data_IF_663502671473
#
_entry.id   IF_663502671473
#
_cell.length_a   1.000
_cell.length_b   1.000
_cell.length_c   1.000
_cell.angle_alpha   90.00
_cell.angle_beta   90.00
_cell.angle_gamma   90.00
#
_symmetry.space_group_name_H-M   'P 1'
#
loop_
_entity.id
_entity.type
_entity.pdbx_description
1 polymer ?
#
# COMPACT_ATOMS: atom_id res chain seq x y z
N UNK A 1 -36.14 -26.52 -19.91
CA UNK A 1 -35.62 -26.63 -20.59
C UNK A 1 -34.34 -26.97 -20.03
N UNK A 2 -33.64 -28.11 -21.54
CA UNK A 2 -31.65 -28.31 -21.47
C UNK A 2 -30.91 -26.80 -21.01
N UNK A 3 -30.19 -27.03 -19.95
CA UNK A 3 -29.01 -25.80 -19.91
C UNK A 3 -28.15 -25.85 -20.89
N UNK A 4 -28.19 -27.25 -22.07
CA UNK A 4 -27.31 -26.90 -23.21
C UNK A 4 -28.18 -26.34 -24.24
N UNK A 5 -29.43 -26.70 -24.40
CA UNK A 5 -30.17 -26.24 -25.27
C UNK A 5 -29.84 -24.74 -25.13
N UNK A 6 -29.71 -24.00 -23.80
CA UNK A 6 -30.14 -22.73 -23.46
C UNK A 6 -28.54 -22.22 -23.80
N UNK A 7 -27.47 -22.68 -23.84
CA UNK A 7 -26.33 -22.17 -23.88
C UNK A 7 -25.78 -21.65 -25.64
N UNK A 8 -26.56 -23.07 -26.09
CA UNK A 8 -26.11 -22.67 -28.00
C UNK A 8 -27.45 -21.26 -28.14
N UNK A 9 -28.71 -21.73 -27.56
CA UNK A 9 -29.70 -20.83 -27.89
C UNK A 9 -28.84 -18.70 -27.74
N UNK A 10 -28.18 -18.98 -26.52
CA UNK A 10 -27.94 -17.24 -25.84
C UNK A 10 -26.17 -17.34 -26.65
N UNK A 11 -25.65 -18.23 -27.27
CA UNK A 11 -24.65 -17.98 -28.33
C UNK A 11 -25.06 -17.85 -29.45
N UNK A 12 -26.31 -17.93 -29.77
CA UNK A 12 -26.80 -17.81 -31.09
C UNK A 12 -26.97 -16.02 -30.79
N UNK A 13 -27.58 -16.09 -30.06
CA UNK A 13 -27.85 -14.55 -29.37
C UNK A 13 -26.57 -13.09 -29.08
N UNK A 14 -25.17 -13.70 -29.23
CA UNK A 14 -24.45 -12.97 -29.19
C UNK A 14 -24.09 -12.78 -27.71
N UNK A 15 -25.04 -13.13 -26.68
CA UNK A 15 -24.34 -14.14 -24.73
C UNK A 15 -22.66 -14.24 -25.17
N UNK A 16 -21.89 -13.45 -24.64
CA UNK A 16 -20.33 -13.86 -24.71
C UNK A 16 -20.14 -15.03 -23.92
N UNK A 17 -20.51 -15.25 -22.77
CA UNK A 17 -20.45 -16.24 -21.77
C UNK A 17 -22.34 -16.69 -21.02
N UNK A 18 -22.66 -17.44 -20.82
CA UNK A 18 -23.36 -18.10 -20.44
C UNK A 18 -23.11 -19.36 -19.20
N UNK A 19 -23.21 -19.53 -17.91
CA UNK A 19 -22.97 -20.21 -16.73
C UNK A 19 -24.23 -20.67 -16.59
N UNK A 20 -24.31 -22.01 -16.84
CA UNK A 20 -25.56 -23.11 -16.48
C UNK A 20 -25.76 -23.12 -14.81
N UNK A 21 -27.36 -22.86 -14.50
CA UNK A 21 -27.76 -22.78 -13.46
C UNK A 21 -27.59 -24.28 -12.76
N UNK A 22 -26.64 -24.59 -11.85
CA UNK A 22 -26.84 -25.68 -10.61
C UNK A 22 -26.84 -25.68 -9.64
N UNK A 23 -28.11 -26.24 -9.34
CA UNK A 23 -29.27 -25.99 -7.84
C UNK A 23 -28.15 -27.54 -7.14
N UNK A 24 -27.74 -26.87 -6.26
CA UNK A 24 -27.13 -27.66 -4.96
C UNK A 24 -27.30 -28.92 -4.14
N UNK A 25 -27.17 -29.86 -4.15
CA UNK A 25 -28.35 -30.91 -3.20
C UNK A 25 -28.75 -29.98 -1.57
N UNK A 26 -29.89 -29.84 -1.64
CA UNK A 26 -30.27 -28.86 -0.11
C UNK A 26 -30.42 -27.40 -0.01
N UNK A 27 -30.02 -27.07 -1.38
CA UNK A 27 -30.19 -25.68 -1.24
C UNK A 27 -31.75 -25.55 -1.43
N UNK A 28 -32.41 -24.64 -0.65
CA UNK A 28 -33.37 -23.96 -0.54
C UNK A 28 -34.29 -23.38 -2.09
N UNK A 29 -35.18 -23.35 -2.01
CA UNK A 29 -35.65 -23.24 -3.89
C UNK A 29 -35.03 -21.38 -3.90
N UNK A 30 -34.97 -21.27 -5.25
CA UNK A 30 -34.84 -19.92 -5.69
C UNK A 30 -35.89 -18.88 -5.55
N UNK A 31 -36.44 -18.03 -4.71
CA UNK A 31 -37.14 -16.88 -4.75
C UNK A 31 -36.57 -16.00 -5.46
N UNK A 32 -37.46 -15.27 -6.09
CA UNK A 32 -37.83 -14.09 -6.79
C UNK A 32 -37.45 -12.95 -5.86
N UNK A 33 -36.06 -12.37 -5.64
CA UNK A 33 -36.30 -11.08 -4.92
C UNK A 33 -37.09 -10.20 -5.24
N UNK A 34 -37.62 -9.25 -4.38
CA UNK A 34 -38.39 -8.09 -4.55
C UNK A 34 -37.51 -6.76 -4.88
N UNK A 35 -38.30 -6.53 -6.04
CA UNK A 35 -37.49 -5.26 -6.36
C UNK A 35 -38.18 -3.63 -5.71
N UNK A 36 -36.88 -3.57 -5.63
CA UNK A 36 -37.21 -2.13 -4.62
C UNK A 36 -38.45 -1.25 -5.07
N UNK A 37 -39.27 -0.33 -4.22
CA UNK A 37 -40.00 0.30 -5.00
C UNK A 37 -39.41 1.11 -5.76
N UNK A 38 -40.53 1.19 -7.37
CA UNK A 38 -39.87 2.41 -7.67
C UNK A 38 -40.49 4.12 -7.07
N UNK A 39 -39.17 4.57 -6.65
CA UNK A 39 -39.92 6.00 -6.48
C UNK A 39 -40.19 6.86 -7.31
N UNK A 40 -41.47 7.24 -7.24
CA UNK A 40 -42.31 7.48 -8.09
C UNK A 40 -41.53 8.96 -8.90
N UNK A 41 -41.14 8.85 -9.90
CA UNK A 41 -40.94 9.64 -10.65
C UNK A 41 -41.36 11.00 -10.66
N UNK A 42 -40.86 12.16 -10.52
CA UNK A 42 -41.56 13.49 -10.14
C UNK A 42 -41.38 13.28 -11.68
N UNK A 43 -42.57 14.15 -12.32
CA UNK A 43 -43.25 14.35 -13.04
C UNK A 43 -42.60 15.55 -14.24
N UNK A 44 -41.16 14.83 -14.80
CA UNK A 44 -41.10 15.97 -15.91
C UNK A 44 -39.97 14.93 -16.71
N UNK A 45 -40.42 15.52 -18.21
CA UNK A 45 -39.89 15.24 -19.66
C UNK A 45 -39.60 13.26 -20.37
N UNK A 46 -40.62 12.85 -20.56
CA UNK A 46 -41.10 11.87 -21.60
C UNK A 46 -40.50 13.03 -23.03
N UNK A 47 -38.92 12.79 -23.50
CA UNK A 47 -38.80 12.76 -24.83
C UNK A 47 -38.07 11.51 -24.97
N UNK A 48 -38.78 10.66 -25.92
CA UNK A 48 -37.50 9.29 -26.26
C UNK A 48 -36.79 10.09 -27.42
N UNK A 49 -35.51 9.77 -27.45
CA UNK A 49 -34.37 10.30 -28.94
C UNK A 49 -33.43 8.55 -28.67
N UNK A 50 -33.29 7.71 -29.91
CA UNK A 50 -32.95 6.53 -29.74
C UNK A 50 -31.93 6.47 -29.78
N UNK A 51 -31.10 5.41 -29.37
CA UNK A 51 -29.45 4.87 -30.17
C UNK A 51 -27.99 5.57 -29.83
N UNK A 52 -27.26 4.60 -29.61
CA UNK A 52 -26.67 3.24 -29.73
C UNK A 52 -25.96 2.99 -28.48
N UNK A 53 -25.80 1.74 -28.58
CA UNK A 53 -24.41 0.69 -27.98
C UNK A 53 -22.91 1.46 -28.06
N UNK A 54 -22.81 1.63 -27.10
CA UNK A 54 -21.48 1.65 -26.78
C UNK A 54 -20.66 1.04 -26.06
N UNK A 55 -18.96 0.47 -25.86
CA UNK A 55 -18.44 -0.62 -25.63
C UNK A 55 -18.25 -0.70 -24.49
N UNK A 56 -18.24 -1.73 -23.25
CA UNK A 56 -17.36 -2.18 -21.98
C UNK A 56 -17.00 -3.91 -21.91
N UNK A 57 -16.03 -3.97 -22.18
CA UNK A 57 -15.77 -5.15 -22.41
C UNK A 57 -14.29 -5.21 -23.46
N UNK A 58 -13.03 -4.55 -23.00
CA UNK A 58 -11.59 -4.75 -23.21
C UNK A 58 -10.99 -4.79 -22.31
N UNK A 59 -11.18 -5.43 -20.98
CA UNK A 59 -10.16 -5.78 -20.19
C UNK A 59 -10.12 -7.32 -19.29
N UNK A 60 -10.41 -8.12 -19.68
CA UNK A 60 -10.29 -9.58 -19.34
C UNK A 60 -9.70 -10.53 -20.16
N UNK A 61 -8.57 -10.33 -20.82
CA UNK A 61 -8.20 -11.03 -21.61
C UNK A 61 -6.58 -11.72 -20.91
N UNK A 62 -6.19 -11.42 -20.32
CA UNK A 62 -4.75 -12.33 -20.23
C UNK A 62 -4.99 -13.02 -18.69
N UNK A 63 -4.38 -13.89 -18.51
CA UNK A 63 -4.56 -15.09 -17.68
C UNK A 63 -5.39 -16.36 -18.01
N UNK A 64 -4.48 -17.42 -18.60
CA UNK A 64 -4.47 -18.39 -19.19
C UNK A 64 -3.55 -18.82 -19.92
N UNK A 65 -2.69 -19.62 -19.58
CA UNK A 65 -1.60 -19.87 -20.28
C UNK A 65 -1.30 -21.92 -19.11
N UNK A 66 -1.67 -22.47 -19.60
CA UNK A 66 -1.27 -23.83 -19.65
C UNK A 66 0.17 -24.41 -19.36
N UNK A 67 0.48 -25.26 -18.33
CA UNK A 67 1.81 -25.70 -18.04
C UNK A 67 2.06 -27.02 -18.82
N UNK A 68 2.93 -27.36 -19.62
CA UNK A 68 3.17 -28.66 -20.62
C UNK A 68 4.17 -29.01 -19.61
N UNK A 69 3.96 -30.95 -20.01
CA UNK A 69 4.57 -32.22 -19.11
C UNK A 69 6.25 -31.70 -20.16
N UNK A 70 7.27 -32.10 -19.33
CA UNK A 70 8.38 -33.01 -19.87
C UNK A 70 9.49 -33.50 -18.89
N UNK A 71 9.40 -34.84 -19.10
CA UNK A 71 9.87 -35.44 -17.84
C UNK A 71 11.31 -35.82 -18.00
N UNK A 72 12.27 -36.72 -17.78
CA UNK A 72 13.50 -37.01 -17.78
C UNK A 72 14.32 -36.82 -16.81
N UNK A 73 15.18 -37.02 -16.17
CA UNK A 73 15.79 -38.50 -15.95
C UNK A 73 16.75 -38.40 -14.47
N UNK A 74 17.01 -39.52 -14.37
CA UNK A 74 17.73 -39.94 -12.74
C UNK A 74 19.24 -39.78 -12.64
N UNK A 75 19.92 -39.25 -11.71
CA UNK A 75 21.29 -39.99 -11.12
C UNK A 75 21.68 -38.61 -9.70
N UNK A 76 21.24 -39.34 -8.88
CA UNK A 76 22.41 -39.91 -8.41
C UNK A 76 23.92 -39.15 -7.94
N UNK A 77 24.23 -38.71 -6.99
CA UNK A 77 25.33 -39.14 -6.15
C UNK A 77 25.24 -38.21 -5.09
N UNK A 78 25.60 -38.44 -3.78
CA UNK A 78 26.11 -38.09 -2.57
C UNK A 78 27.61 -38.46 -2.47
N UNK A 79 28.47 -37.57 -1.85
CA UNK A 79 28.81 -38.43 -0.38
C UNK A 79 29.51 -37.80 0.36
N UNK A 80 29.83 -38.75 1.72
CA UNK A 80 30.61 -38.68 2.83
C UNK A 80 30.44 -36.99 3.56
N UNK A 81 29.98 -37.07 4.99
CA UNK A 81 30.75 -37.89 6.10
C UNK A 81 32.18 -38.11 6.37
N UNK A 82 33.18 -37.31 7.00
CA UNK A 82 34.48 -37.99 7.75
C UNK A 82 34.64 -36.64 8.82
N UNK A 83 34.30 -36.54 9.84
CA UNK A 83 35.13 -37.33 11.46
C UNK A 83 36.14 -36.49 11.25
N UNK A 84 36.45 -35.75 12.48
CA UNK A 84 37.86 -35.73 13.42
C UNK A 84 37.19 -34.99 14.73
N UNK A 85 37.29 -36.06 15.58
CA UNK A 85 37.14 -35.55 17.13
C UNK A 85 38.61 -35.28 17.44
N UNK A 86 39.17 -34.42 18.62
CA UNK A 86 39.58 -34.74 19.66
C UNK A 86 39.80 -32.98 20.35
N UNK A 87 39.63 -33.51 21.87
CA UNK A 87 39.46 -32.13 22.75
C UNK A 87 40.79 -31.26 23.28
N UNK A 88 41.02 -30.68 23.87
CA UNK A 88 42.28 -30.01 24.50
C UNK A 88 41.77 -29.27 25.46
N UNK A 89 42.05 -29.79 26.68
CA UNK A 89 41.49 -29.03 27.82
C UNK A 89 42.40 -28.51 28.82
N UNK A 90 42.76 -26.82 28.96
CA UNK A 90 43.46 -26.03 30.01
C UNK A 90 43.13 -24.92 30.05
N UNK A 91 42.75 -24.40 30.96
CA UNK A 91 43.00 -23.48 32.23
C UNK A 91 43.91 -22.22 32.01
N UNK A 92 43.29 -21.27 32.27
CA UNK A 92 43.49 -20.20 33.10
C UNK A 92 44.76 -19.30 32.47
N UNK A 93 44.16 -17.76 32.02
CA UNK A 93 45.20 -16.92 32.09
C UNK A 93 44.56 -15.53 32.61
N UNK A 94 43.75 -15.10 33.62
CA UNK A 94 43.07 -13.87 33.50
C UNK A 94 44.01 -12.52 33.78
N UNK A 95 43.04 -11.95 32.76
CA UNK A 95 43.45 -10.03 32.56
C UNK A 95 42.68 -9.29 32.05
N UNK A 96 42.29 -8.30 31.92
CA UNK A 96 40.86 -7.73 32.63
C UNK A 96 39.97 -7.33 31.74
N UNK A 97 38.47 -7.84 31.82
CA UNK A 97 37.82 -7.36 30.82
C UNK A 97 37.57 -6.14 30.94
N UNK A 98 37.69 -5.02 29.64
CA UNK A 98 37.28 -4.42 29.69
C UNK A 98 35.82 -3.94 29.80
N UNK A 99 35.33 -3.47 30.55
CA UNK A 99 34.01 -2.97 30.48
C UNK A 99 33.18 -2.84 29.29
N UNK A 100 32.96 -3.56 28.91
CA UNK A 100 31.78 -3.52 27.45
C UNK A 100 30.68 -2.57 28.32
N UNK A 101 30.94 -1.24 27.74
CA UNK A 101 29.63 -0.34 27.71
C UNK A 101 28.76 -0.99 27.57
N UNK A 102 27.53 -1.42 28.46
CA UNK A 102 26.45 -1.75 28.37
C UNK A 102 25.51 -1.02 27.79
N UNK A 103 25.29 -1.66 26.12
CA UNK A 103 24.90 -0.84 24.77
C UNK A 103 23.19 -0.53 25.36
N UNK A 104 23.22 0.73 24.86
CA UNK A 104 21.93 1.20 25.34
C UNK A 104 20.35 0.01 25.21
N UNK A 105 19.42 -0.19 26.14
CA UNK A 105 18.29 -0.96 25.65
C UNK A 105 17.81 -0.55 24.34
N UNK A 106 18.44 -1.89 23.68
CA UNK A 106 17.59 -2.15 22.21
C UNK A 106 16.09 -1.81 22.43
N UNK A 107 15.63 -0.68 21.59
CA UNK A 107 14.24 -0.26 21.34
C UNK A 107 13.92 -1.31 20.28
N UNK A 108 12.83 -2.20 20.37
CA UNK A 108 12.43 -2.82 19.34
C UNK A 108 11.58 -2.25 18.88
N UNK A 109 11.53 -2.26 17.28
CA UNK A 109 10.69 -1.76 16.73
C UNK A 109 9.53 -2.54 16.12
N UNK A 110 8.26 -2.23 16.28
CA UNK A 110 7.50 -3.36 15.77
C UNK A 110 7.46 -3.12 14.00
N UNK A 111 7.18 -4.31 12.97
CA UNK A 111 6.83 -3.89 11.98
C UNK A 111 5.86 -2.82 11.26
N UNK A 112 6.24 -2.04 10.74
CA UNK A 112 4.97 -1.24 9.97
C UNK A 112 5.32 -1.08 8.45
N UNK A 113 4.57 -0.46 7.54
CA UNK A 113 4.61 -0.15 6.22
C UNK A 113 4.44 1.04 6.29
N UNK A 114 5.39 1.92 5.24
CA UNK A 114 5.37 3.21 4.69
C UNK A 114 4.58 3.20 3.05
N UNK A 115 3.59 4.21 3.32
CA UNK A 115 3.31 4.35 1.75
C UNK A 115 3.48 5.25 1.58
N UNK A 116 4.43 5.67 0.20
CA UNK A 116 5.05 6.81 -0.26
C UNK A 116 4.34 7.39 -1.58
N UNK A 117 3.65 8.43 -1.71
CA UNK A 117 3.39 9.04 -3.10
C UNK A 117 4.14 10.22 -3.17
N UNK A 118 4.74 10.50 -4.66
CA UNK A 118 4.78 11.40 -5.27
C UNK A 118 4.49 12.42 -6.38
N UNK A 119 4.40 13.30 -6.33
CA UNK A 119 2.94 14.24 -6.99
C UNK A 119 4.07 15.06 -7.94
N UNK A 120 4.27 14.65 -8.92
CA UNK A 120 5.15 15.34 -9.93
C UNK A 120 6.72 16.14 -8.94
N UNK A 121 6.87 17.09 -9.70
CA UNK A 121 8.20 17.97 -8.75
C UNK A 121 7.63 18.97 -7.21
N UNK A 122 6.17 18.64 -6.59
CA UNK A 122 5.94 19.72 -5.83
C UNK A 122 5.56 18.65 -4.55
N UNK A 123 5.59 17.17 -4.29
CA UNK A 123 5.29 16.64 -3.27
C UNK A 123 5.42 15.43 -3.69
N UNK A 124 6.19 14.97 -2.31
CA UNK A 124 6.53 13.57 -1.44
C UNK A 124 5.60 13.37 -0.25
N UNK A 125 4.76 12.53 -0.57
CA UNK A 125 4.41 12.04 0.66
C UNK A 125 4.64 10.89 1.26
N UNK A 126 4.62 10.61 2.75
CA UNK A 126 5.00 9.61 3.15
C UNK A 126 4.16 9.21 4.58
N UNK A 127 2.97 8.57 3.97
CA UNK A 127 2.06 7.80 5.22
C UNK A 127 2.18 6.46 5.99
N UNK A 128 2.23 6.64 7.15
CA UNK A 128 2.20 5.29 8.01
C UNK A 128 1.10 4.53 7.53
N UNK A 129 0.93 3.42 7.33
CA UNK A 129 0.19 2.13 7.08
C UNK A 129 0.17 0.81 8.52
N UNK A 130 -0.55 0.45 9.15
CA UNK A 130 -0.85 -0.07 9.89
C UNK A 130 -1.15 -1.60 9.00
N UNK A 131 -0.56 -2.80 9.20
CA UNK A 131 -0.59 -3.94 8.34
C UNK A 131 -1.63 -4.56 8.63
N UNK A 132 -2.34 -4.75 7.56
CA UNK A 132 -4.23 -5.92 7.69
C UNK A 132 -5.32 -4.67 7.95
N UNK A 133 -4.99 -3.27 8.19
CA UNK A 133 -6.04 -2.30 7.76
C UNK A 133 -6.63 -2.39 6.57
N UNK A 134 -7.48 -2.86 6.56
CA UNK A 134 -8.45 -2.61 4.61
C UNK A 134 -8.93 -1.47 4.88
N UNK A 135 -8.54 -0.01 4.92
CA UNK A 135 -8.89 1.45 5.37
C UNK A 135 -8.74 2.22 3.22
N UNK A 136 -9.60 2.52 3.17
CA UNK A 136 -9.50 3.31 1.61
C UNK A 136 -8.28 4.29 1.88
N UNK A 137 -7.30 4.14 2.11
CA UNK A 137 -6.44 5.27 2.46
C UNK A 137 -5.93 6.17 0.55
N UNK A 138 -5.84 5.37 -0.46
CA UNK A 138 -5.63 5.82 -1.38
C UNK A 138 -6.49 6.93 -2.24
N UNK A 139 -8.08 6.36 -1.61
CA UNK A 139 -8.89 7.66 -2.16
C UNK A 139 -9.02 8.51 -1.12
N UNK A 140 -8.85 8.33 -0.03
CA UNK A 140 -8.62 9.98 0.64
C UNK A 140 -7.68 10.61 0.75
N UNK A 141 -6.27 9.95 0.01
CA UNK A 141 -5.55 11.22 -0.27
C UNK A 141 -5.52 11.28 -1.66
N UNK A 142 -5.94 10.51 -2.53
CA UNK A 142 -6.12 10.82 -3.85
C UNK A 142 -7.21 12.68 -3.97
N UNK A 143 -8.56 12.01 -2.70
CA UNK A 143 -9.17 13.34 -2.16
C UNK A 143 -8.37 15.07 -1.72
N UNK A 144 -7.20 14.42 -1.05
CA UNK A 144 -6.97 15.62 -0.32
C UNK A 144 -6.13 16.27 -2.11
N UNK A 145 -5.37 16.06 -3.21
CA UNK A 145 -4.48 15.85 -4.05
C UNK A 145 -5.72 16.41 -4.87
N UNK A 146 -6.50 15.85 -5.04
CA UNK A 146 -7.79 17.08 -6.15
C UNK A 146 -8.04 18.00 -5.16
N UNK A 147 -7.85 18.01 -4.00
CA UNK A 147 -8.30 19.10 -3.63
C UNK A 147 -7.19 20.27 -3.77
N UNK A 148 -6.02 19.97 -3.36
CA UNK A 148 -4.82 21.07 -3.99
C UNK A 148 -4.25 21.40 -5.46
N UNK A 149 -5.91 20.89 -5.79
CA UNK A 149 -5.28 21.11 -7.56
C UNK A 149 -4.53 20.47 -7.95
N UNK A 150 -4.35 19.29 -7.36
CA UNK A 150 -2.83 18.63 -8.23
C UNK A 150 -2.84 17.16 -8.73
N UNK A 151 -4.37 16.97 -9.20
CA UNK A 151 -4.60 15.77 -9.40
C UNK A 151 -4.31 15.34 -11.25
N UNK A 152 -3.59 16.69 -11.97
CA UNK A 152 -2.98 16.54 -13.21
C UNK A 152 -1.98 16.21 -13.46
N UNK A 153 -1.35 16.26 -11.92
CA UNK A 153 0.55 15.89 -11.77
C UNK A 153 0.43 14.22 -11.93
N UNK A 154 1.86 13.78 -12.52
CA UNK A 154 2.19 12.52 -12.39
C UNK A 154 2.14 11.92 -11.38
N UNK A 155 1.66 10.58 -10.55
CA UNK A 155 1.33 9.94 -9.55
C UNK A 155 2.44 8.93 -9.40
N UNK A 156 3.06 8.73 -8.78
CA UNK A 156 3.82 7.81 -8.53
C UNK A 156 3.84 6.86 -6.85
N UNK A 157 3.42 6.02 -7.17
CA UNK A 157 3.17 5.30 -5.36
C UNK A 157 4.29 3.67 -5.18
N UNK A 158 5.03 3.88 -4.09
CA UNK A 158 5.70 2.97 -4.06
C UNK A 158 5.27 2.32 -2.14
N UNK A 159 5.76 1.41 -1.98
CA UNK A 159 5.42 0.96 -0.29
C UNK A 159 6.45 0.43 0.22
N UNK A 160 7.04 0.61 1.14
CA UNK A 160 8.16 0.50 1.91
C UNK A 160 8.15 -0.63 3.33
N UNK A 161 8.56 -0.80 3.07
CA UNK A 161 8.43 -2.72 4.52
C UNK A 161 9.41 -2.35 5.24
N UNK A 162 9.43 -1.93 6.62
CA UNK A 162 10.11 -2.74 7.94
C UNK A 162 9.90 -3.61 8.72
N UNK A 163 11.03 -4.53 8.89
CA UNK A 163 12.37 -4.55 8.71
C UNK A 163 12.03 -4.88 6.83
N UNK A 164 13.27 -4.87 6.39
CA UNK A 164 13.44 -4.82 4.94
C UNK A 164 13.92 -6.27 4.49
N UNK A 165 14.66 -6.92 5.47
CA UNK A 165 14.94 -8.72 5.35
C UNK A 165 13.60 -9.20 6.14
N UNK A 166 13.08 -10.09 5.03
CA UNK A 166 12.42 -10.77 5.15
C UNK A 166 12.55 -11.82 6.33
N UNK A 167 13.70 -12.11 6.95
CA UNK A 167 14.30 -13.15 7.74
C UNK A 167 13.99 -13.45 8.78
N UNK A 168 13.16 -13.88 9.46
CA UNK A 168 12.96 -13.96 10.47
C UNK A 168 13.68 -14.42 11.94
N UNK A 169 14.81 -14.39 11.54
CA UNK A 169 16.45 -14.92 12.35
C UNK A 169 17.13 -13.60 12.34
N UNK A 170 16.85 -12.84 11.65
CA UNK A 170 17.89 -11.40 11.69
C UNK A 170 17.92 -11.06 12.83
N UNK A 171 19.06 -10.31 13.63
CA UNK A 171 19.16 -9.53 14.91
C UNK A 171 17.67 -8.80 14.76
N UNK A 172 17.16 -8.52 16.06
CA UNK A 172 16.28 -7.41 15.79
C UNK A 172 16.28 -6.48 15.68
N UNK A 173 15.14 -6.00 14.72
CA UNK A 173 15.01 -4.55 13.83
C UNK A 173 15.26 -3.62 14.88
N UNK A 174 16.48 -2.59 14.93
CA UNK A 174 16.88 -1.64 16.05
C UNK A 174 16.25 -0.39 15.33
N UNK A 175 15.57 0.83 16.20
CA UNK A 175 15.15 2.15 16.14
C UNK A 175 15.80 2.83 15.06
N UNK A 176 17.23 2.40 15.53
CA UNK A 176 18.43 3.50 15.03
C UNK A 176 18.71 2.84 13.86
N UNK A 177 18.80 1.57 13.17
CA UNK A 177 18.51 1.13 12.31
C UNK A 177 17.72 1.60 10.59
N UNK A 178 16.58 1.52 11.99
CA UNK A 178 15.19 1.86 11.04
C UNK A 178 15.12 3.45 10.55
N UNK A 179 15.62 4.13 11.09
CA UNK A 179 15.59 5.48 11.33
C UNK A 179 16.83 5.81 10.47
N UNK A 180 18.08 5.19 10.40
CA UNK A 180 19.22 5.61 9.07
C UNK A 180 18.54 4.81 7.98
N UNK A 181 18.03 3.71 7.89
CA UNK A 181 17.64 3.25 6.61
C UNK A 181 16.57 4.27 5.85
N UNK A 182 15.58 4.57 6.48
CA UNK A 182 14.71 5.77 5.66
C UNK A 182 14.64 6.65 5.65
N UNK A 183 15.85 8.04 7.02
CA UNK A 183 16.51 8.95 6.26
C UNK A 183 17.81 8.88 5.22
N UNK A 184 18.09 7.44 5.08
CA UNK A 184 18.93 7.40 3.67
C UNK A 184 18.08 7.16 1.99
N UNK A 185 16.98 6.65 2.27
CA UNK A 185 16.15 6.24 1.55
C UNK A 185 15.52 7.60 1.26
N UNK A 186 15.08 8.50 1.98
CA UNK A 186 14.58 10.19 2.04
C UNK A 186 15.40 10.84 0.71
N UNK A 187 16.66 10.93 1.57
CA UNK A 187 17.93 11.71 1.14
C UNK A 187 17.64 11.34 -0.68
N UNK A 188 18.22 9.84 -0.90
CA UNK A 188 18.22 9.40 -2.17
C UNK A 188 17.37 9.61 -2.71
N UNK A 189 15.72 9.39 -2.71
CA UNK A 189 14.50 9.62 -3.08
C UNK A 189 15.18 11.25 -3.70
N UNK A 190 15.07 11.63 -2.64
CA UNK A 190 14.77 13.74 -2.99
C UNK A 190 16.43 14.22 -4.09
N UNK A 191 17.00 13.48 -3.87
CA UNK A 191 18.82 13.63 -4.66
C UNK A 191 17.87 13.45 -6.07
N UNK A 192 17.54 11.94 -6.31
CA UNK A 192 16.55 11.37 -7.40
C UNK A 192 15.99 12.24 -8.29
N UNK A 193 15.22 13.27 -7.43
CA UNK A 193 13.93 13.60 -7.79
C UNK A 193 13.51 14.62 -6.79
N UNK A 194 13.99 16.10 -6.74
CA UNK A 194 14.19 17.37 -5.89
C UNK A 194 12.34 17.55 -5.88
N UNK A 195 11.94 17.74 -5.03
CA UNK A 195 10.78 18.01 -4.80
C UNK A 195 10.29 19.24 -3.62
N UNK A 196 9.59 20.48 -3.96
CA UNK A 196 9.16 21.60 -3.21
C UNK A 196 8.81 21.21 -2.18
N UNK A 197 7.86 20.07 -1.45
CA UNK A 197 7.76 19.83 -0.10
C UNK A 197 7.56 18.09 -0.09
N UNK A 198 7.82 17.74 1.25
CA UNK A 198 7.45 16.57 2.18
C UNK A 198 6.43 16.90 2.58
N UNK A 199 5.62 15.63 3.02
CA UNK A 199 4.75 15.45 4.01
C UNK A 199 5.00 14.57 4.83
N UNK A 200 5.00 14.29 5.90
CA UNK A 200 5.67 12.94 6.84
C UNK A 200 3.96 12.66 7.84
N UNK A 201 3.33 11.84 7.54
CA UNK A 201 1.88 11.50 7.86
C UNK A 201 1.88 10.46 8.92
N UNK A 202 1.87 10.56 10.16
CA UNK A 202 1.86 9.74 11.60
C UNK A 202 2.86 9.63 12.29
N UNK A 203 2.87 8.98 13.26
CA UNK A 203 4.30 8.86 13.77
C UNK A 203 5.59 7.92 13.81
N UNK A 204 5.09 6.93 12.80
CA UNK A 204 6.35 6.19 12.49
C UNK A 204 7.18 6.80 11.37
N UNK A 205 6.68 7.80 10.56
CA UNK A 205 7.12 8.44 9.56
C UNK A 205 7.56 9.55 9.98
N UNK A 206 7.01 10.01 10.85
CA UNK A 206 8.05 11.55 12.03
C UNK A 206 8.99 11.12 12.87
N UNK A 207 8.78 9.78 13.03
CA UNK A 207 10.54 9.67 13.89
C UNK A 207 11.64 8.30 13.01
N UNK A 208 10.80 7.86 12.11
CA UNK A 208 12.25 6.87 10.94
C UNK A 208 12.22 7.92 9.71
N UNK A 209 11.58 8.24 9.12
CA UNK A 209 11.71 9.20 8.06
C UNK A 209 12.32 10.63 7.83
N UNK A 210 12.36 11.58 9.02
CA UNK A 210 12.68 12.70 9.49
C UNK A 210 14.19 12.84 9.32
N UNK A 211 15.05 13.44 8.63
CA UNK A 211 16.07 14.09 8.11
C UNK A 211 16.66 15.07 9.09
N UNK A 212 15.67 15.35 10.13
CA UNK A 212 15.55 16.45 11.34
C UNK A 212 14.82 16.45 12.42
N UNK A 213 15.23 16.61 13.51
CA UNK A 213 13.93 16.25 15.00
C UNK A 213 13.21 17.54 14.22
N UNK A 214 11.91 16.81 14.60
CA UNK A 214 10.61 17.88 13.92
C UNK A 214 10.69 18.44 15.39
N UNK A 215 10.57 19.91 15.63
CA UNK A 215 9.85 20.90 16.52
C UNK A 215 9.22 21.09 15.92
N UNK A 216 8.41 21.88 14.53
CA UNK A 216 7.41 22.17 14.36
C UNK A 216 6.23 21.32 13.48
N UNK A 217 5.12 21.49 13.48
CA UNK A 217 4.52 21.68 12.38
C UNK A 217 5.01 21.53 10.96
N UNK A 218 5.34 22.69 10.64
CA UNK A 218 5.78 23.12 9.20
C UNK A 218 7.46 23.59 9.66
N UNK A 219 8.45 22.70 8.90
CA UNK A 219 9.56 22.64 9.12
C UNK A 219 10.20 22.65 7.69
N UNK A 220 11.91 23.41 7.64
CA UNK A 220 12.65 23.53 6.43
C UNK A 220 13.48 22.46 6.31
N UNK A 221 14.08 21.81 5.44
CA UNK A 221 14.93 21.02 5.23
C UNK A 221 15.79 21.03 3.80
N UNK A 222 16.81 21.89 3.72
CA UNK A 222 17.72 22.21 2.69
C UNK A 222 16.69 22.74 1.40
N UNK A 223 15.59 23.96 1.70
CA UNK A 223 15.01 24.57 1.48
C UNK A 223 14.15 23.63 0.83
N UNK A 224 13.98 22.53 0.73
CA UNK A 224 12.46 21.68 1.14
C UNK A 224 11.83 21.44 2.32
N UNK A 225 10.26 22.06 1.93
CA UNK A 225 9.25 22.46 3.10
C UNK A 225 8.75 20.94 3.68
N UNK A 226 9.26 20.81 4.89
CA UNK A 226 9.05 19.54 5.74
C UNK A 226 7.33 19.49 6.73
N UNK A 227 6.42 18.79 6.37
CA UNK A 227 5.07 19.10 6.72
C UNK A 227 4.54 17.90 8.17
N UNK A 228 4.68 18.01 9.18
CA UNK A 228 4.26 17.06 10.39
C UNK A 228 2.83 17.06 10.27
N UNK A 229 2.36 15.64 9.90
CA UNK A 229 1.17 15.83 10.13
C UNK A 229 0.60 14.20 10.67
N UNK A 230 -1.27 14.24 10.87
CA UNK A 230 -1.65 13.01 11.40
C UNK A 230 -1.69 11.63 10.00
N UNK A 231 -1.67 10.93 10.42
CA UNK A 231 -1.55 9.78 9.31
C UNK A 231 -3.03 9.47 8.94
N UNK A 232 -3.35 9.15 7.52
CA UNK A 232 -4.68 9.12 7.02
C UNK A 232 -5.53 8.37 7.65
N UNK A 233 -4.78 7.46 8.36
CA UNK A 233 -5.67 5.97 8.67
C UNK A 233 -6.50 7.01 10.28
N UNK A 234 -5.92 7.74 10.56
CA UNK A 234 -6.03 8.62 12.07
C UNK A 234 -7.05 9.65 11.64
N UNK A 235 -6.74 10.15 10.49
CA UNK A 235 -8.08 11.65 9.66
C UNK A 235 -9.36 10.63 8.99
N UNK A 236 -9.01 9.24 8.84
CA UNK A 236 -10.62 8.24 8.46
C UNK A 236 -11.48 7.95 10.00
N UNK A 237 -10.35 7.75 11.08
CA UNK A 237 -10.66 7.25 12.63
C UNK A 237 -11.21 8.53 13.17
N UNK A 238 -11.19 10.09 12.89
CA UNK A 238 -11.16 10.77 13.65
C UNK A 238 -11.60 12.08 12.50
N UNK A 239 -12.44 12.66 12.35
CA UNK A 239 -12.93 13.37 11.34
C UNK A 239 -12.64 14.87 11.36
N UNK A 240 -12.68 15.34 12.73
CA UNK A 240 -12.62 16.19 13.45
C UNK A 240 -11.06 17.03 13.03
N UNK A 241 -9.90 15.70 12.85
CA UNK A 241 -8.76 16.02 12.36
C UNK A 241 -8.44 16.67 11.36
N UNK A 242 -9.51 16.34 10.08
CA UNK A 242 -9.49 16.74 8.54
C UNK A 242 -9.93 18.47 8.79
N UNK A 243 -10.33 18.69 9.74
CA UNK A 243 -10.79 20.82 9.87
C UNK A 243 -8.89 21.21 9.64
N UNK A 244 -8.37 20.58 10.80
CA UNK A 244 -7.21 21.24 11.51
C UNK A 244 -5.98 21.09 10.08
N UNK A 245 -6.41 20.16 9.40
CA UNK A 245 -5.26 19.46 8.60
C UNK A 245 -5.26 20.31 7.20
N UNK A 246 -6.82 20.92 6.94
CA UNK A 246 -7.56 21.80 5.92
C UNK A 246 -6.68 23.24 6.38
N UNK A 247 -6.96 23.43 7.26
CA UNK A 247 -6.38 24.84 7.74
C UNK A 247 -5.03 25.22 7.74
N UNK A 248 -4.16 23.82 8.02
CA UNK A 248 -2.91 24.22 7.83
C UNK A 248 -2.15 23.90 6.60
N UNK A 249 -2.91 23.13 5.64
CA UNK A 249 -2.75 22.83 3.83
C UNK A 249 -3.20 24.74 3.09
N UNK A 250 -4.15 25.06 3.75
CA UNK A 250 -4.50 26.62 3.65
C UNK A 250 -3.36 27.76 3.76
N UNK A 251 -2.59 28.01 5.05
CA UNK A 251 -2.14 28.82 5.27
C UNK A 251 -0.46 28.04 4.55
N UNK A 252 -0.01 26.94 4.50
CA UNK A 252 0.91 26.57 3.63
C UNK A 252 1.26 26.59 2.31
N UNK A 253 -0.36 26.37 1.47
CA UNK A 253 -0.40 26.55 -0.03
C UNK A 253 -1.31 26.88 -0.40
N UNK A 254 -1.25 28.56 -0.34
CA UNK A 254 -2.70 29.50 -0.37
C UNK A 254 -3.03 29.59 -1.76
N UNK A 255 -2.18 29.56 -2.68
CA UNK A 255 -2.26 29.25 -4.72
C UNK A 255 -2.89 27.80 -4.78
N UNK A 256 -2.34 27.14 -4.53
CA UNK A 256 -3.00 25.85 -4.63
C UNK A 256 -4.81 25.21 -4.29
N UNK A 257 -5.04 25.85 -3.03
CA UNK A 257 -5.81 25.75 -2.55
C UNK A 257 -6.93 26.64 -2.56
N UNK A 258 -7.11 28.05 -3.62
CA UNK A 258 -7.69 28.62 -4.03
C UNK A 258 -8.92 27.88 -4.72
N UNK A 259 -10.16 28.11 -4.28
CA UNK A 259 -11.40 27.38 -5.20
C UNK A 259 -10.89 28.37 -6.72
N UNK A 260 -10.85 27.86 -7.82
CA UNK A 260 -11.22 28.43 -9.34
C UNK A 260 -12.59 28.02 -9.26
#
# INVERSE_FOLDING_TARGET
MNELQRAEYLSVLGVASYVPRFVLPLAPEPRQAQLPPAEDALPQLRQAVAAPASPLLQSVAQIVSAPTQQGRGASASAPDITVLTRPDESVSSAQPVLVTQVAPPRQEVQPFVLNCWRIGEELLAVDNHEPGAALPLDALFGNIIRAMNWHQLPRHGERLYWPMAENRFGPAADASEARDTFSSWLEASCARHPVKSIWLMGSEAQKFCTPLPLSDTVNNWQGVRVLAMPSLSQLLQKPDRKRKLWQLLRETYPVETRAQ
#
